data_IF_747821127190
#
_entry.id   IF_747821127190
#
_cell.length_a   1.000
_cell.length_b   1.000
_cell.length_c   1.000
_cell.angle_alpha   90.00
_cell.angle_beta   90.00
_cell.angle_gamma   90.00
#
_symmetry.space_group_name_H-M   'P 1'
#
loop_
_entity.id
_entity.type
_entity.pdbx_description
1 polymer ?
#
# COMPACT_ATOMS: atom_id res chain seq x y z
N UNK A 1 -4.56 -23.81 18.98
CA UNK A 1 -5.65 -23.42 18.51
C UNK A 1 -4.61 -24.31 17.00
N UNK A 2 -4.88 -25.32 15.98
CA UNK A 2 -4.47 -25.67 14.89
C UNK A 2 -4.28 -25.05 13.90
N UNK A 3 -3.18 -25.13 12.85
CA UNK A 3 -2.81 -24.08 11.98
C UNK A 3 -3.90 -24.09 10.58
N UNK A 4 -5.35 -25.46 10.39
CA UNK A 4 -6.09 -24.98 9.60
C UNK A 4 -6.68 -24.63 10.43
N UNK A 5 -7.31 -24.58 11.86
CA UNK A 5 -8.53 -24.05 12.19
C UNK A 5 -8.09 -22.15 12.29
N UNK A 6 -7.14 -21.69 12.12
CA UNK A 6 -6.71 -20.53 12.20
C UNK A 6 -7.13 -19.83 10.53
N UNK A 7 -6.50 -21.09 9.48
CA UNK A 7 -6.67 -20.43 7.93
C UNK A 7 -7.94 -20.64 7.76
N UNK A 8 -9.09 -21.68 8.07
CA UNK A 8 -10.75 -21.62 8.08
C UNK A 8 -11.33 -20.43 8.87
N UNK A 9 -10.53 -20.24 9.74
CA UNK A 9 -11.34 -18.86 9.82
C UNK A 9 -11.43 -17.32 9.63
N UNK A 10 -10.08 -17.62 8.85
CA UNK A 10 -9.87 -16.74 8.01
C UNK A 10 -10.03 -16.27 6.93
N UNK A 11 -10.78 -17.74 6.26
CA UNK A 11 -11.26 -18.09 5.47
C UNK A 11 -13.15 -17.35 4.86
N UNK A 12 -13.41 -17.92 6.33
CA UNK A 12 -14.90 -17.25 7.13
C UNK A 12 -15.01 -15.96 7.38
N UNK A 13 -14.10 -15.56 7.41
CA UNK A 13 -13.82 -13.85 8.18
C UNK A 13 -13.08 -12.66 6.77
N UNK A 14 -13.42 -13.89 5.39
CA UNK A 14 -13.00 -12.90 4.00
C UNK A 14 -11.70 -11.74 4.48
N UNK A 15 -10.96 -13.12 5.24
CA UNK A 15 -9.50 -12.10 5.37
C UNK A 15 -8.11 -11.82 4.19
N UNK A 16 -8.15 -11.51 2.95
CA UNK A 16 -7.09 -11.74 2.45
C UNK A 16 -5.86 -12.12 2.83
N UNK A 17 -4.84 -12.69 2.01
CA UNK A 17 -4.26 -13.73 1.84
C UNK A 17 -3.24 -13.78 2.97
N UNK A 18 -2.76 -12.08 2.44
CA UNK A 18 -1.19 -11.65 3.22
C UNK A 18 -1.68 -11.11 4.66
N UNK A 19 -2.89 -10.86 5.18
CA UNK A 19 -3.20 -10.43 6.34
C UNK A 19 -3.22 -12.20 7.08
N UNK A 20 -3.56 -13.08 6.56
CA UNK A 20 -3.71 -14.33 7.12
C UNK A 20 -2.73 -14.88 7.84
N UNK A 21 -1.55 -14.30 7.23
CA UNK A 21 0.46 -14.58 7.94
C UNK A 21 0.26 -13.81 8.77
N UNK A 22 0.10 -12.75 9.18
CA UNK A 22 -0.19 -12.37 10.44
C UNK A 22 -1.25 -12.80 11.63
N UNK A 23 -1.98 -13.62 11.14
CA UNK A 23 -3.10 -14.41 12.20
C UNK A 23 -2.21 -15.79 12.49
N UNK A 24 -1.45 -16.52 11.44
CA UNK A 24 -0.31 -17.52 11.13
C UNK A 24 0.98 -17.05 12.33
N UNK A 25 1.67 -15.89 12.47
CA UNK A 25 2.32 -15.73 13.12
C UNK A 25 2.29 -15.60 14.98
N UNK A 26 1.11 -14.66 14.91
CA UNK A 26 0.48 -14.21 15.88
C UNK A 26 -0.20 -15.86 16.84
N UNK A 27 -0.55 -17.26 16.05
CA UNK A 27 -0.67 -18.42 16.70
C UNK A 27 0.77 -19.05 16.62
N UNK A 28 1.88 -18.66 16.28
CA UNK A 28 3.07 -19.55 16.66
C UNK A 28 3.21 -20.37 15.06
N UNK A 29 2.51 -19.95 14.29
CA UNK A 29 2.79 -20.32 13.24
C UNK A 29 3.69 -19.96 11.63
N UNK A 30 4.26 -20.70 10.89
CA UNK A 30 5.20 -20.13 10.27
C UNK A 30 4.10 -19.38 8.85
N UNK A 31 4.63 -18.25 8.06
CA UNK A 31 3.50 -17.72 7.11
C UNK A 31 3.44 -18.83 6.01
N UNK A 32 2.62 -18.81 5.22
CA UNK A 32 1.95 -19.34 4.23
C UNK A 32 2.05 -18.63 2.87
N UNK A 33 1.48 -17.48 3.02
CA UNK A 33 1.42 -16.91 1.35
C UNK A 33 2.70 -15.84 1.28
N UNK A 34 2.84 -15.62 0.27
CA UNK A 34 4.29 -14.93 -0.02
C UNK A 34 3.57 -13.71 -0.27
N UNK A 35 4.39 -12.12 0.05
CA UNK A 35 3.94 -11.22 -0.05
C UNK A 35 5.21 -10.62 -0.38
N UNK A 36 5.27 -9.74 -1.70
CA UNK A 36 5.87 -8.99 -2.28
C UNK A 36 6.26 -7.21 -2.18
N UNK A 37 7.16 -6.89 -2.15
CA UNK A 37 7.55 -5.41 -1.55
C UNK A 37 6.76 -4.67 -2.58
N UNK A 38 6.68 -3.58 -2.62
CA UNK A 38 6.25 -2.72 -4.02
C UNK A 38 7.54 -2.15 -4.47
N UNK A 39 8.76 -2.42 -3.96
CA UNK A 39 10.42 -2.22 -4.24
C UNK A 39 10.85 -3.67 -4.88
N UNK A 40 9.73 -4.94 -4.79
CA UNK A 40 10.42 -5.96 -5.33
C UNK A 40 10.80 -5.57 -6.96
N UNK A 41 11.71 -6.58 -7.35
CA UNK A 41 12.57 -6.14 -8.65
C UNK A 41 11.32 -7.21 -9.34
N UNK A 42 11.03 -7.84 -9.20
CA UNK A 42 9.49 -8.71 -9.76
C UNK A 42 8.46 -7.72 -10.24
N UNK A 43 7.79 -6.71 -9.72
CA UNK A 43 7.10 -5.91 -9.84
C UNK A 43 7.66 -4.32 -10.72
N UNK A 44 8.89 -4.24 -11.23
CA UNK A 44 9.12 -3.19 -11.96
C UNK A 44 8.23 -2.42 -13.02
N UNK A 45 8.60 -3.82 -13.86
CA UNK A 45 7.46 -3.68 -15.22
C UNK A 45 5.92 -2.92 -14.68
N UNK A 46 5.82 -3.54 -13.82
CA UNK A 46 4.21 -2.83 -13.21
C UNK A 46 4.08 -1.80 -12.86
N UNK A 47 5.08 -1.36 -12.14
CA UNK A 47 5.02 -0.02 -11.22
C UNK A 47 5.80 1.06 -12.74
N UNK A 48 6.30 0.95 -13.70
CA UNK A 48 6.68 1.36 -14.66
C UNK A 48 5.55 1.78 -15.75
N UNK A 49 3.83 0.75 -15.63
CA UNK A 49 2.51 1.13 -16.15
C UNK A 49 2.37 2.19 -15.41
N UNK A 50 2.24 1.86 -14.13
CA UNK A 50 1.85 3.01 -12.89
C UNK A 50 2.35 4.26 -13.42
N UNK A 51 3.99 4.42 -13.40
CA UNK A 51 3.99 5.55 -14.04
C UNK A 51 3.64 6.66 -15.17
N UNK A 52 3.47 5.41 -15.97
CA UNK A 52 2.82 5.81 -17.60
C UNK A 52 1.19 6.36 -17.15
N UNK A 53 0.66 5.76 -16.80
CA UNK A 53 -0.48 6.33 -16.16
C UNK A 53 -0.79 7.63 -15.53
N UNK A 54 0.56 7.67 -14.45
CA UNK A 54 0.77 9.01 -13.41
C UNK A 54 1.24 10.12 -14.59
N UNK A 55 2.34 9.86 -15.61
CA UNK A 55 2.68 10.98 -16.28
C UNK A 55 1.22 11.19 -17.43
N UNK A 56 0.71 10.29 -17.85
CA UNK A 56 -0.35 10.31 -19.05
C UNK A 56 -1.70 10.99 -18.18
N UNK A 57 -1.59 11.46 -16.96
CA UNK A 57 -2.79 12.65 -16.30
C UNK A 57 -2.24 14.10 -15.96
N UNK A 58 -1.23 14.31 -16.82
CA UNK A 58 -0.72 15.71 -16.22
C UNK A 58 -1.61 16.66 -17.28
N UNK A 59 -1.67 17.82 -17.59
CA UNK A 59 -1.48 18.70 -16.21
C UNK A 59 -2.08 18.63 -14.62
N UNK A 60 -3.22 17.26 -15.31
CA UNK A 60 -4.04 17.07 -13.56
C UNK A 60 -3.27 16.48 -13.08
N UNK A 61 -3.84 16.66 -11.44
CA UNK A 61 -3.01 15.62 -10.31
C UNK A 61 -3.46 14.67 -10.47
N UNK A 62 -2.52 13.60 -9.78
CA UNK A 62 -2.85 12.12 -9.97
C UNK A 62 -1.79 11.47 -8.86
N UNK A 63 -2.67 10.68 -8.17
CA UNK A 63 -1.83 9.61 -7.20
C UNK A 63 -1.97 8.37 -6.89
N UNK A 64 -0.93 7.66 -6.91
CA UNK A 64 -0.72 5.59 -6.69
C UNK A 64 -0.84 5.64 -5.38
N UNK A 65 -1.46 4.74 -4.27
CA UNK A 65 -1.98 5.07 -3.09
C UNK A 65 -1.51 3.30 -2.76
N UNK A 66 -1.10 2.61 -1.62
CA UNK A 66 -1.27 0.99 -1.56
C UNK A 66 -2.63 1.39 -0.98
N UNK A 67 -3.51 -0.16 -0.30
CA UNK A 67 -4.04 -0.71 0.25
C UNK A 67 -4.85 0.11 1.97
N UNK A 68 -3.68 0.99 2.54
CA UNK A 68 -3.48 1.47 4.02
C UNK A 68 -3.48 3.40 3.23
N UNK A 69 -4.00 3.51 2.57
CA UNK A 69 -3.16 5.16 1.52
C UNK A 69 -2.57 5.49 2.03
N UNK A 70 -1.24 4.67 2.03
CA UNK A 70 -0.22 5.53 1.87
C UNK A 70 0.42 5.92 0.61
N UNK A 71 1.19 7.14 0.21
CA UNK A 71 1.31 7.33 -1.20
C UNK A 71 2.97 6.50 -1.53
N UNK A 72 2.04 5.89 -2.73
CA UNK A 72 3.34 5.35 -3.83
C UNK A 72 3.64 5.90 -4.79
N UNK A 73 3.32 6.53 -5.39
CA UNK A 73 3.73 7.67 -6.18
C UNK A 73 2.78 8.76 -6.97
N UNK A 74 3.27 9.52 -7.30
CA UNK A 74 2.73 10.75 -7.62
C UNK A 74 2.85 11.59 -8.88
N UNK A 75 2.27 11.70 -9.87
CA UNK A 75 2.46 12.73 -11.05
C UNK A 75 3.83 14.50 -9.94
N UNK A 76 3.85 15.19 -11.35
CA UNK A 76 4.47 16.66 -10.73
C UNK A 76 3.60 17.38 -10.78
N UNK A 77 2.53 16.91 -10.76
CA UNK A 77 0.93 18.12 -10.72
C UNK A 77 0.75 17.92 -9.32
N UNK A 78 1.19 17.25 -8.31
CA UNK A 78 0.62 17.66 -6.63
C UNK A 78 1.60 17.91 -6.01
N UNK A 79 2.79 18.62 -6.83
CA UNK A 79 3.78 19.37 -6.33
C UNK A 79 3.14 20.89 -5.50
N UNK A 80 2.41 21.60 -6.26
CA UNK A 80 1.83 22.64 -5.89
C UNK A 80 0.68 22.63 -4.72
N UNK A 81 0.22 21.24 -4.71
CA UNK A 81 -0.94 21.31 -3.33
C UNK A 81 -0.43 20.52 -2.42
N UNK A 82 1.17 20.00 -2.28
CA UNK A 82 1.63 19.84 -1.02
C UNK A 82 2.94 20.75 -0.50
N UNK A 83 2.50 22.25 -1.15
CA UNK A 83 3.94 23.53 -0.92
C UNK A 83 3.10 23.70 0.64
N UNK A 84 1.65 24.16 0.87
CA UNK A 84 1.02 24.54 1.95
C UNK A 84 0.71 23.84 2.77
N UNK A 85 1.22 22.55 2.90
CA UNK A 85 0.80 21.74 3.95
C UNK A 85 1.71 22.04 6.06
N UNK A 86 0.72 22.59 6.06
CA UNK A 86 1.18 22.99 7.80
C UNK A 86 2.20 22.03 8.72
N UNK A 87 1.68 21.08 8.56
CA UNK A 87 2.60 20.35 9.77
C UNK A 87 3.31 19.26 8.73
N UNK A 88 5.04 19.51 8.54
CA UNK A 88 6.04 19.14 7.68
C UNK A 88 5.71 17.35 7.95
N UNK A 89 5.10 17.28 9.35
CA UNK A 89 5.25 15.28 10.09
C UNK A 89 4.62 14.93 8.72
N UNK A 90 3.56 15.71 8.40
CA UNK A 90 2.91 14.85 7.38
C UNK A 90 3.19 13.95 6.11
N UNK A 91 3.99 14.60 5.30
CA UNK A 91 5.05 14.88 4.58
C UNK A 91 6.32 13.49 4.54
N UNK A 92 6.18 13.31 5.69
CA UNK A 92 7.53 12.61 6.20
C UNK A 92 6.41 11.00 5.54
N UNK A 93 7.68 10.11 5.14
CA UNK A 93 7.27 9.02 4.73
C UNK A 93 7.51 7.62 5.77
N UNK A 94 5.96 6.63 5.78
CA UNK A 94 4.98 6.58 4.64
C UNK A 94 4.06 7.85 4.80
N UNK A 95 3.59 8.63 3.78
CA UNK A 95 2.87 9.75 3.79
C UNK A 95 1.36 9.28 3.60
N UNK A 96 0.65 9.60 4.79
CA UNK A 96 -0.85 8.72 4.92
C UNK A 96 -1.94 9.97 3.54
N UNK A 97 -2.42 9.82 2.47
CA UNK A 97 -3.00 10.59 1.63
C UNK A 97 -4.23 10.85 2.20
N UNK A 98 -4.77 10.08 3.11
CA UNK A 98 -6.41 10.48 3.89
C UNK A 98 -5.96 11.35 5.26
N UNK A 99 -4.82 10.84 5.22
CA UNK A 99 -4.54 12.12 6.55
C UNK A 99 -4.31 13.47 6.34
N UNK A 100 -3.78 13.24 5.56
CA UNK A 100 -2.88 14.24 4.71
C UNK A 100 -4.23 15.42 4.19
N UNK A 101 -5.54 15.30 3.92
CA UNK A 101 -6.38 15.55 3.07
C UNK A 101 -7.64 16.32 4.33
N UNK A 102 -7.65 15.95 5.38
CA UNK A 102 -8.12 16.32 6.63
C UNK A 102 -7.23 17.57 6.92
#
# INVERSE_FOLDING_TARGET
PSRDMVLHLAEHLSIPLRQRNQLLLAAGFAPSFSERSLTDASLAPAMAAVEIVLKGHEPFPALAVDRHWNLVSANAAIGPFLADVAEPSLLKNPVNVLRLSL
#
